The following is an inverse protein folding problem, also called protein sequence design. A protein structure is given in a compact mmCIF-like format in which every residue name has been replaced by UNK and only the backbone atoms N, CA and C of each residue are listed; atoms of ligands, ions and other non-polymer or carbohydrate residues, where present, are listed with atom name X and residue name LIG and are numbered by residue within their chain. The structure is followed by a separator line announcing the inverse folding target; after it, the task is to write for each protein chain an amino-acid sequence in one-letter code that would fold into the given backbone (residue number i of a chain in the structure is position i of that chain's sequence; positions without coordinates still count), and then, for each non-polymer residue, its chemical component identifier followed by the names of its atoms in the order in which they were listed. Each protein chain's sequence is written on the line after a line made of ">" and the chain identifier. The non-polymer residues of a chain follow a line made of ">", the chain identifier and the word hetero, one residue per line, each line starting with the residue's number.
data_IF_357874891795
#
_entry.id   IF_357874891795
#
_cell.length_a   1.000
_cell.length_b   1.000
_cell.length_c   1.000
_cell.angle_alpha   90.00
_cell.angle_beta   90.00
_cell.angle_gamma   90.00
#
_symmetry.space_group_name_H-M   'P 1'
#
loop_
_entity.id
_entity.type
_entity.pdbx_description
1 polymer ?
#
# COMPACT_ATOMS: atom_id res chain seq x y z
N UNK A 1 -19.69 -52.18 -7.87
CA UNK A 1 -19.92 -51.27 -8.53
C UNK A 1 -20.71 -50.03 -7.89
N UNK A 2 -22.11 -50.20 -8.44
CA UNK A 2 -22.95 -49.11 -7.59
C UNK A 2 -22.63 -48.11 -6.33
N UNK A 3 -21.73 -49.17 -5.18
CA UNK A 3 -21.67 -48.25 -4.44
C UNK A 3 -20.72 -47.56 -4.16
N UNK A 4 -19.35 -47.99 -5.24
CA UNK A 4 -18.33 -46.90 -5.66
C UNK A 4 -18.60 -45.97 -6.03
N UNK A 5 -19.97 -45.52 -7.33
CA UNK A 5 -20.26 -44.14 -7.70
C UNK A 5 -20.89 -43.64 -7.38
N UNK A 6 -21.82 -44.14 -6.03
CA UNK A 6 -22.55 -43.32 -5.17
C UNK A 6 -21.67 -42.51 -4.03
N UNK A 7 -20.40 -43.23 -3.97
CA UNK A 7 -19.47 -43.00 -2.75
C UNK A 7 -18.76 -41.35 -3.80
N UNK A 8 -18.09 -41.45 -5.40
CA UNK A 8 -17.82 -40.85 -6.12
C UNK A 8 -18.66 -39.26 -5.85
N UNK A 9 -19.78 -39.96 -6.33
CA UNK A 9 -20.98 -38.83 -6.52
C UNK A 9 -20.95 -38.04 -5.16
N UNK A 10 -21.51 -38.46 -3.94
CA UNK A 10 -20.87 -37.78 -3.02
C UNK A 10 -19.50 -36.56 -2.79
N UNK A 11 -18.44 -37.58 -2.71
CA UNK A 11 -17.21 -36.65 -3.23
C UNK A 11 -17.39 -35.63 -3.85
N UNK A 12 -17.74 -35.28 -5.33
CA UNK A 12 -17.92 -34.52 -6.12
C UNK A 12 -18.46 -33.13 -5.47
N UNK A 13 -19.66 -33.54 -4.94
CA UNK A 13 -20.80 -32.41 -4.35
C UNK A 13 -20.17 -31.75 -3.26
N UNK A 14 -18.92 -32.16 -2.53
CA UNK A 14 -18.31 -31.47 -1.51
C UNK A 14 -17.26 -30.26 -1.92
N UNK A 15 -16.65 -30.40 -3.38
CA UNK A 15 -15.98 -29.46 -3.46
C UNK A 15 -16.85 -27.90 -4.39
N UNK A 16 -18.12 -28.11 -4.16
CA UNK A 16 -18.51 -26.78 -4.75
C UNK A 16 -18.71 -25.79 -3.32
N UNK A 17 -17.71 -25.72 -2.43
CA UNK A 17 -17.86 -25.19 -1.72
C UNK A 17 -17.23 -23.57 -1.87
N UNK A 18 -17.75 -22.78 -1.61
CA UNK A 18 -17.55 -21.08 -1.54
C UNK A 18 -16.15 -20.67 -2.88
N UNK A 19 -17.58 -19.46 -3.22
CA UNK A 19 -16.75 -18.01 -3.44
C UNK A 19 -18.32 -17.27 -2.96
N UNK A 20 -18.83 -17.96 -1.20
CA UNK A 20 -19.73 -16.41 -0.86
C UNK A 20 -18.78 -15.54 -0.12
N UNK A 21 -18.63 -14.41 -1.23
CA UNK A 21 -18.20 -13.23 -0.64
C UNK A 21 -19.40 -12.96 0.21
N UNK A 22 -19.58 -13.01 1.30
CA UNK A 22 -19.98 -12.81 2.90
C UNK A 22 -20.07 -10.88 3.08
N UNK A 23 -20.82 -10.64 2.33
CA UNK A 23 -20.73 -8.99 2.24
C UNK A 23 -21.31 -8.81 3.58
N UNK A 24 -20.65 -7.88 4.79
CA UNK A 24 -21.18 -7.65 5.65
C UNK A 24 -22.29 -6.77 5.46
N UNK A 25 -23.26 -6.05 5.15
CA UNK A 25 -24.69 -5.30 5.10
C UNK A 25 -24.31 -3.91 5.66
N UNK A 26 -23.45 -3.92 7.55
CA UNK A 26 -23.26 -3.36 8.17
C UNK A 26 -22.19 -2.41 7.46
N UNK A 27 -21.27 -2.95 6.57
CA UNK A 27 -19.91 -2.44 6.01
C UNK A 27 -19.74 -1.95 5.12
N UNK A 28 -19.49 -0.46 4.73
CA UNK A 28 -19.24 0.30 3.01
C UNK A 28 -18.56 -1.16 2.27
N UNK A 29 -18.83 -1.27 1.05
CA UNK A 29 -17.61 -2.03 0.34
C UNK A 29 -17.01 -0.88 -0.06
N UNK A 30 -15.77 -1.40 -1.28
CA UNK A 30 -15.15 -0.54 -1.41
C UNK A 30 -15.64 0.98 -2.52
N UNK A 31 -16.73 0.15 -3.29
CA UNK A 31 -17.29 1.02 -4.62
C UNK A 31 -18.44 1.73 -3.73
N UNK A 32 -18.45 1.82 -2.61
CA UNK A 32 -19.50 2.47 -1.79
C UNK A 32 -18.21 3.52 -0.89
N UNK A 33 -17.13 3.31 -0.80
CA UNK A 33 -16.18 4.26 -0.07
C UNK A 33 -15.90 5.36 -1.17
N UNK A 34 -15.72 5.10 -2.58
CA UNK A 34 -14.84 5.74 -3.50
C UNK A 34 -15.94 6.69 -4.43
N UNK A 35 -17.06 5.88 -4.29
CA UNK A 35 -17.64 6.85 -5.07
C UNK A 35 -18.96 7.82 -4.75
N UNK A 36 -18.50 8.02 -3.05
CA UNK A 36 -19.24 9.24 -2.00
C UNK A 36 -17.85 9.96 -1.98
N UNK A 37 -18.68 11.48 -1.89
CA UNK A 37 -17.57 12.48 -1.18
C UNK A 37 -16.90 11.99 -0.14
N UNK A 38 -18.43 12.07 1.16
CA UNK A 38 -17.32 11.46 2.56
C UNK A 38 -16.65 10.57 2.57
N UNK A 39 -16.98 9.09 1.99
CA UNK A 39 -16.02 8.48 1.77
C UNK A 39 -14.71 8.40 1.14
N UNK A 40 -14.29 9.74 -0.01
CA UNK A 40 -13.01 9.65 -0.90
C UNK A 40 -12.36 10.85 0.25
N UNK A 41 -13.01 11.63 1.17
CA UNK A 41 -12.26 12.19 1.90
C UNK A 41 -11.25 11.28 3.38
N UNK A 42 -12.65 10.55 4.12
CA UNK A 42 -11.87 9.19 4.86
C UNK A 42 -10.98 8.41 4.14
N UNK A 43 -10.78 8.22 2.83
CA UNK A 43 -9.79 7.32 2.13
C UNK A 43 -8.77 8.14 1.90
N UNK A 44 -8.58 9.68 1.64
CA UNK A 44 -7.66 10.06 1.52
C UNK A 44 -6.83 10.61 2.84
N UNK A 45 -7.66 10.81 3.99
CA UNK A 45 -7.10 11.11 5.62
C UNK A 45 -6.76 9.67 6.04
N UNK A 46 -7.37 8.58 5.58
CA UNK A 46 -6.71 7.42 5.66
C UNK A 46 -5.13 7.02 5.31
N UNK A 47 -4.86 7.71 4.39
CA UNK A 47 -3.17 7.40 4.11
C UNK A 47 -2.36 8.19 4.85
N UNK A 48 -2.49 9.45 5.68
CA UNK A 48 -1.87 9.57 6.71
C UNK A 48 -1.58 8.81 7.58
N UNK A 49 -3.00 8.26 8.51
CA UNK A 49 -2.76 7.06 9.60
C UNK A 49 -1.82 5.75 8.98
N UNK A 50 -2.03 5.20 7.84
CA UNK A 50 -1.44 3.84 7.18
C UNK A 50 -0.05 4.62 7.10
N UNK A 51 0.39 6.13 6.71
CA UNK A 51 1.87 6.14 6.50
C UNK A 51 2.73 6.07 7.75
N UNK A 52 2.11 6.62 9.44
CA UNK A 52 2.57 6.91 10.25
C UNK A 52 2.33 6.37 11.48
N UNK A 53 0.86 5.20 11.85
CA UNK A 53 0.62 4.93 12.64
C UNK A 53 1.14 3.10 12.56
N UNK A 54 1.95 2.95 13.84
CA UNK A 54 2.01 1.50 14.33
C UNK A 54 3.36 0.99 13.85
N UNK A 55 3.90 -0.22 14.23
CA UNK A 55 5.38 -0.76 13.84
C UNK A 55 5.36 -1.37 12.28
N UNK A 56 4.87 -1.07 11.58
CA UNK A 56 4.24 -1.80 10.57
C UNK A 56 3.97 -0.45 9.40
N UNK A 57 4.52 0.99 10.02
CA UNK A 57 3.80 1.38 8.71
C UNK A 57 5.37 2.11 8.00
N UNK A 58 5.42 2.68 7.26
CA UNK A 58 6.23 3.41 6.71
C UNK A 58 7.05 4.05 7.55
N UNK A 59 6.64 4.81 8.44
CA UNK A 59 7.57 5.91 8.91
C UNK A 59 8.26 4.92 10.08
N UNK A 60 7.64 4.04 10.81
CA UNK A 60 8.67 2.93 11.13
C UNK A 60 9.37 2.43 10.77
N UNK A 61 9.14 1.36 9.67
CA UNK A 61 9.85 0.65 8.78
C UNK A 61 11.00 1.18 8.18
N UNK A 62 10.97 2.64 7.58
CA UNK A 62 11.75 3.47 6.65
C UNK A 62 13.36 3.52 8.29
N UNK A 63 12.46 4.21 9.17
CA UNK A 63 13.64 4.72 10.54
C UNK A 63 13.97 3.66 11.14
N UNK A 64 13.85 2.14 11.43
CA UNK A 64 14.01 1.02 12.20
C UNK A 64 15.20 0.55 10.87
N UNK A 65 14.61 0.45 9.63
CA UNK A 65 15.66 -0.37 8.50
C UNK A 65 16.62 0.49 8.49
N UNK A 66 16.71 1.89 8.23
CA UNK A 66 17.79 2.62 7.85
C UNK A 66 18.76 2.71 9.19
N UNK A 67 17.95 2.64 10.21
CA UNK A 67 18.75 3.20 11.63
C UNK A 67 19.46 2.00 11.69
N UNK A 68 19.04 0.64 11.75
CA UNK A 68 19.92 -0.25 12.44
C UNK A 68 20.68 -0.79 11.11
N UNK A 69 20.68 -0.56 10.01
CA UNK A 69 21.67 -1.03 9.03
C UNK A 69 23.04 0.36 8.84
N UNK A 70 22.36 1.30 9.49
CA UNK A 70 23.50 2.58 9.33
C UNK A 70 24.22 2.24 10.93
N UNK A 71 24.07 1.80 11.77
CA UNK A 71 24.16 1.67 13.47
C UNK A 71 24.12 3.08 14.57
N UNK A 72 23.25 3.79 13.53
CA UNK A 72 22.48 5.04 14.54
C UNK A 72 21.34 4.44 15.35
N UNK A 73 20.60 3.55 15.00
CA UNK A 73 19.71 2.95 15.96
C UNK A 73 20.86 1.47 16.95
N UNK A 74 20.31 1.54 17.94
CA UNK A 74 20.60 0.40 19.07
C UNK A 74 19.79 -0.57 19.57
N UNK A 75 20.19 -1.77 19.04
CA UNK A 75 19.20 -3.29 19.68
C UNK A 75 19.55 -2.68 21.46
N UNK A 76 18.39 -3.27 22.18
CA UNK A 76 18.03 -3.28 23.26
C UNK A 76 18.04 -4.59 23.93
N UNK A 77 16.94 -5.10 23.23
CA UNK A 77 16.20 -6.25 23.47
C UNK A 77 16.48 -7.39 22.07
N UNK A 78 17.51 -8.26 22.34
CA UNK A 78 18.14 -9.78 21.70
C UNK A 78 16.89 -10.23 20.75
N UNK A 79 15.49 -10.16 22.05
CA UNK A 79 14.24 -11.04 21.20
C UNK A 79 13.99 -10.31 20.13
N UNK A 80 14.43 -8.97 19.36
CA UNK A 80 14.05 -8.58 18.26
C UNK A 80 14.55 -8.72 17.24
N UNK A 81 14.25 -9.92 16.72
CA UNK A 81 14.92 -10.87 15.57
C UNK A 81 15.18 -10.12 14.58
N UNK A 82 13.97 -9.71 13.90
CA UNK A 82 13.76 -9.06 12.39
C UNK A 82 15.03 -7.41 12.69
N UNK A 83 15.19 -6.56 13.53
CA UNK A 83 16.13 -5.79 13.89
C UNK A 83 17.08 -6.17 14.29
N UNK A 84 17.30 -7.41 14.56
CA UNK A 84 18.91 -7.69 15.10
C UNK A 84 19.52 -8.70 13.83
N UNK A 85 18.94 -8.46 12.48
CA UNK A 85 19.47 -9.10 11.60
C UNK A 85 19.66 -7.71 10.54
N UNK A 86 18.62 -7.12 10.31
CA UNK A 86 18.99 -5.61 10.03
C UNK A 86 20.67 -4.93 10.44
N UNK A 87 21.06 -4.85 12.10
CA UNK A 87 21.62 -4.44 12.71
C UNK A 87 23.04 -5.78 12.19
N UNK A 88 22.62 -6.37 11.93
CA UNK A 88 23.71 -7.24 11.15
C UNK A 88 24.08 -6.88 9.91
N UNK A 89 23.12 -7.02 9.02
CA UNK A 89 23.17 -6.56 7.81
C UNK A 89 23.62 -7.85 6.77
N UNK A 90 23.59 -7.46 5.41
CA UNK A 90 23.73 -8.47 4.10
C UNK A 90 23.31 -9.47 4.45
N UNK A 91 23.89 -10.80 3.93
CA UNK A 91 23.31 -12.34 4.14
C UNK A 91 22.59 -12.61 5.59
N UNK A 92 22.98 -12.16 6.27
CA UNK A 92 21.87 -12.61 7.63
C UNK A 92 20.19 -12.37 7.66
N UNK A 93 20.20 -10.83 6.48
CA UNK A 93 18.61 -10.16 6.58
C UNK A 93 18.01 -11.66 5.74
N UNK A 94 16.76 -12.00 6.50
CA UNK A 94 16.24 -12.86 6.23
C UNK A 94 14.78 -12.54 4.80
N UNK A 95 14.92 -13.15 3.91
CA UNK A 95 13.58 -12.76 3.27
C UNK A 95 12.14 -12.71 3.76
N UNK A 96 12.07 -12.90 4.62
CA UNK A 96 10.82 -12.95 5.84
C UNK A 96 10.94 -11.88 6.70
N UNK A 97 11.80 -11.56 6.66
CA UNK A 97 12.24 -10.24 7.86
C UNK A 97 11.26 -8.91 7.47
N UNK A 98 10.40 -9.14 9.42
CA UNK A 98 8.84 -8.18 9.30
C UNK A 98 9.15 -6.65 8.35
N UNK A 99 9.97 -5.82 9.13
CA UNK A 99 10.54 -4.70 8.93
C UNK A 99 10.68 -4.70 7.21
N UNK A 100 11.50 -5.55 6.62
CA UNK A 100 11.55 -5.17 4.84
C UNK A 100 10.43 -5.10 4.23
N UNK A 101 9.41 -6.70 4.85
CA UNK A 101 7.85 -6.69 4.09
C UNK A 101 7.00 -6.19 4.53
N UNK A 102 7.19 -5.14 5.77
CA UNK A 102 6.11 -4.33 5.95
C UNK A 102 6.47 -2.81 5.25
N UNK A 103 8.11 -2.56 5.12
CA UNK A 103 8.12 -1.36 4.20
C UNK A 103 7.98 -1.91 2.79
N UNK A 104 7.88 -3.20 2.15
CA UNK A 104 7.14 -2.98 0.92
C UNK A 104 5.77 -2.99 0.75
N UNK A 105 5.02 -3.57 1.85
CA UNK A 105 3.59 -3.75 1.48
C UNK A 105 3.06 -2.68 1.82
N UNK A 106 3.32 -2.08 2.91
CA UNK A 106 2.42 -1.26 3.29
C UNK A 106 2.66 0.33 2.85
N UNK A 107 3.48 0.79 1.78
CA UNK A 107 4.22 1.29 0.96
C UNK A 107 3.39 1.20 -0.59
N UNK A 108 3.54 0.08 -0.89
CA UNK A 108 2.15 -0.53 -1.95
C UNK A 108 0.99 -0.48 -2.18
N UNK A 109 0.41 -1.12 -0.69
CA UNK A 109 -0.55 0.05 0.09
C UNK A 109 -1.14 1.58 -0.22
N UNK A 110 -0.29 1.82 0.35
CA UNK A 110 -0.86 3.68 0.16
C UNK A 110 -0.36 3.80 -1.01
N UNK A 111 0.19 3.63 -1.96
CA UNK A 111 0.09 3.70 -3.42
C UNK A 111 -1.08 3.64 -3.95
N UNK A 112 -1.57 2.40 -3.81
CA UNK A 112 -2.88 1.77 -4.67
C UNK A 112 -3.88 2.35 -3.92
N UNK A 113 -4.13 2.75 -2.66
CA UNK A 113 -5.24 3.96 -2.09
C UNK A 113 -5.36 4.67 -2.69
N UNK A 114 -3.83 5.92 -2.97
CA UNK A 114 -3.51 7.04 -3.13
C UNK A 114 -3.85 7.10 -4.44
N UNK A 115 -3.98 5.92 -5.28
CA UNK A 115 -4.56 6.16 -6.85
C UNK A 115 -5.63 5.99 -6.78
N UNK A 116 -6.24 5.10 -6.00
CA UNK A 116 -7.74 4.98 -6.00
C UNK A 116 -8.51 6.31 -5.51
N UNK A 117 -7.71 6.43 -4.80
CA UNK A 117 -8.20 8.53 -4.82
C UNK A 117 -8.35 9.78 -5.66
N UNK A 118 -7.13 9.08 -5.88
CA UNK A 118 -6.91 9.80 -7.81
C UNK A 118 -7.98 9.98 -8.75
N UNK A 119 -8.12 8.48 -9.03
CA UNK A 119 -9.13 7.79 -9.83
C UNK A 119 -10.14 8.69 -9.56
N UNK A 120 -10.86 8.79 -8.77
CA UNK A 120 -12.35 9.01 -8.27
C UNK A 120 -12.50 10.59 -8.07
N UNK A 121 -11.32 11.49 -7.89
CA UNK A 121 -11.20 12.94 -7.42
C UNK A 121 -12.82 13.60 -8.58
N UNK A 122 -13.25 12.74 -9.01
CA UNK A 122 -14.11 13.72 -9.52
C UNK A 122 -15.82 13.51 -9.22
N UNK A 123 -15.57 12.73 -8.07
CA UNK A 123 -16.51 12.48 -7.35
C UNK A 123 -16.59 14.43 -6.26
N UNK A 124 -15.61 14.90 -6.11
CA UNK A 124 -15.69 16.08 -5.42
C UNK A 124 -16.22 16.96 -6.28
N UNK A 125 -17.12 17.95 -6.25
CA UNK A 125 -17.80 18.87 -6.98
C UNK A 125 -16.94 20.37 -6.15
N UNK A 126 -16.31 20.38 -5.46
CA UNK A 126 -15.99 21.66 -4.73
C UNK A 126 -14.89 22.10 -5.32
N UNK A 127 -14.08 23.01 -5.40
CA UNK A 127 -12.87 23.30 -6.66
C UNK A 127 -11.71 23.25 -5.70
N UNK A 128 -11.99 24.33 -4.44
CA UNK A 128 -10.93 24.42 -3.40
C UNK A 128 -10.83 22.60 -2.80
N UNK A 129 -11.84 22.15 -2.26
CA UNK A 129 -11.34 20.47 -1.73
C UNK A 129 -10.97 19.48 -2.60
N UNK A 130 -12.03 19.55 -3.82
CA UNK A 130 -11.09 18.51 -4.87
C UNK A 130 -9.38 19.21 -5.04
N UNK A 131 -9.02 19.91 -5.33
CA UNK A 131 -7.48 20.48 -5.25
C UNK A 131 -6.85 19.62 -3.51
N UNK A 132 -7.22 20.03 -2.37
CA UNK A 132 -7.13 19.77 -1.28
C UNK A 132 -6.27 18.07 -1.58
N UNK A 133 -7.61 17.41 -1.76
CA UNK A 133 -7.75 15.78 -1.76
C UNK A 133 -6.61 15.67 -2.75
N UNK A 134 -6.82 15.35 -3.84
CA UNK A 134 -5.83 16.10 -4.91
C UNK A 134 -4.63 15.54 -4.47
N UNK A 135 -3.72 17.08 -4.21
CA UNK A 135 -2.61 17.34 -3.78
C UNK A 135 -2.77 16.41 -2.31
N UNK A 136 -3.06 16.15 -1.37
CA UNK A 136 -2.58 15.25 -0.40
C UNK A 136 -2.83 13.74 -0.86
N UNK A 137 -3.53 13.52 -1.56
CA UNK A 137 -2.98 11.66 -2.39
C UNK A 137 -1.90 11.42 -2.84
N UNK A 138 -1.25 12.55 -3.39
CA UNK A 138 -0.44 12.78 -4.68
C UNK A 138 0.52 12.91 -4.26
N UNK A 139 1.16 13.58 -2.57
CA UNK A 139 1.94 13.70 -2.30
C UNK A 139 2.17 12.35 -1.14
N UNK A 140 1.60 11.47 -0.52
CA UNK A 140 1.21 10.21 -0.03
C UNK A 140 1.40 9.08 -1.15
N UNK A 141 1.16 9.62 -2.38
CA UNK A 141 1.09 8.64 -3.37
C UNK A 141 3.03 8.81 -4.05
N UNK A 142 3.67 9.95 -4.16
CA UNK A 142 4.93 10.28 -4.31
C UNK A 142 5.61 10.08 -2.82
N UNK A 143 5.16 9.69 -1.81
CA UNK A 143 6.06 9.61 -0.27
C UNK A 143 6.32 7.73 -0.74
N UNK A 144 5.03 6.96 -0.85
CA UNK A 144 5.00 5.72 -0.82
C UNK A 144 6.23 5.06 -1.96
N UNK A 145 6.18 5.96 -3.62
CA UNK A 145 7.00 5.52 -4.01
C UNK A 145 8.67 6.07 -4.20
N UNK A 146 8.87 7.16 -3.68
CA UNK A 146 9.84 7.39 -2.96
C UNK A 146 10.79 7.39 -2.11
N UNK A 147 10.22 6.64 -1.05
CA UNK A 147 10.35 5.26 -0.36
C UNK A 147 10.80 4.01 -0.85
N UNK A 148 9.91 3.34 -1.62
CA UNK A 148 10.27 2.05 -2.48
C UNK A 148 11.78 2.35 -3.22
N UNK A 149 11.87 3.75 -4.03
CA UNK A 149 12.89 3.31 -4.67
C UNK A 149 14.45 4.00 -3.84
N UNK A 150 14.20 4.18 -2.86
CA UNK A 150 14.93 4.38 -1.73
C UNK A 150 15.82 2.89 -1.39
N UNK A 151 14.86 1.91 -0.69
CA UNK A 151 15.32 0.70 -0.96
C UNK A 151 15.02 -0.94 -1.78
N UNK A 152 15.08 -0.33 -2.58
CA UNK A 152 14.54 -1.41 -3.18
C UNK A 152 14.63 -0.93 -5.01
N UNK A 153 15.60 -1.59 -6.09
CA UNK A 153 15.96 -1.48 -7.32
C UNK A 153 15.12 -1.27 -8.24
N UNK A 154 14.24 -1.90 -8.16
CA UNK A 154 12.48 -2.25 -8.93
C UNK A 154 11.55 -2.17 -8.21
N UNK A 155 10.70 -1.19 -8.52
CA UNK A 155 9.07 -1.25 -7.82
C UNK A 155 7.88 -1.36 -9.01
N UNK A 156 6.72 -1.55 -8.73
CA UNK A 156 5.98 -1.39 -9.92
C UNK A 156 5.48 -0.48 -9.77
N UNK A 157 5.09 -0.02 -11.01
CA UNK A 157 4.07 1.70 -11.09
C UNK A 157 2.61 1.15 -11.82
N UNK A 158 2.34 -0.16 -11.35
CA UNK A 158 0.83 -0.04 -11.67
C UNK A 158 0.82 -0.73 -10.30
N UNK A 159 -0.86 -0.64 -10.08
CA UNK A 159 -1.84 -1.93 -8.70
C UNK A 159 -2.12 -2.72 -9.34
N UNK A 160 -2.13 -3.34 -10.68
CA UNK A 160 -2.99 -4.84 -10.89
C UNK A 160 -1.88 -5.69 -10.42
N UNK A 161 -2.97 -7.02 -10.71
CA UNK A 161 -2.15 -8.65 -10.34
C UNK A 161 -0.75 -9.23 -10.96
N UNK A 162 -0.57 -8.21 -12.13
CA UNK A 162 0.35 -8.66 -12.60
C UNK A 162 1.19 -7.50 -13.34
N UNK A 163 1.55 -6.94 -11.94
CA UNK A 163 2.08 -5.66 -12.34
C UNK A 163 3.51 -5.38 -12.82
N UNK A 164 4.23 -5.50 -14.10
CA UNK A 164 5.33 -5.57 -14.06
C UNK A 164 6.24 -5.03 -13.27
N UNK A 165 7.63 -4.88 -13.07
CA UNK A 165 8.88 -4.35 -12.23
C UNK A 165 9.44 -3.01 -13.15
N UNK A 166 9.29 -1.70 -12.72
CA UNK A 166 10.14 -0.48 -13.32
C UNK A 166 11.42 -0.44 -12.77
N UNK A 167 11.99 0.13 -13.52
CA UNK A 167 13.80 0.74 -12.87
C UNK A 167 13.33 1.99 -11.98
N UNK A 168 14.31 2.17 -11.01
CA UNK A 168 14.68 3.57 -9.93
C UNK A 168 14.22 4.71 -10.67
N UNK A 169 15.07 4.57 -12.49
CA UNK A 169 14.68 5.94 -12.93
C UNK A 169 13.20 6.23 -13.71
N UNK A 170 12.59 5.34 -13.64
CA UNK A 170 11.64 5.60 -14.29
C UNK A 170 10.51 5.44 -12.74
N UNK A 171 10.13 4.77 -11.80
CA UNK A 171 9.59 5.09 -10.75
C UNK A 171 9.46 6.62 -10.52
N UNK A 172 11.60 7.14 -10.24
CA UNK A 172 11.69 8.39 -9.95
C UNK A 172 10.73 9.54 -10.57
N UNK A 173 11.24 9.16 -12.06
CA UNK A 173 10.25 9.79 -13.57
C UNK A 173 8.89 10.43 -13.42
N UNK A 174 8.20 9.46 -13.00
CA UNK A 174 6.64 8.72 -12.75
C UNK A 174 6.18 10.01 -11.01
N UNK A 175 7.02 9.69 -10.17
CA UNK A 175 6.66 10.08 -8.65
C UNK A 175 6.89 11.61 -9.06
N UNK A 176 8.00 12.20 -10.13
CA UNK A 176 8.19 13.72 -9.99
C UNK A 176 6.88 14.59 -11.25
N UNK A 177 6.68 13.29 -12.03
CA UNK A 177 4.76 13.48 -13.08
C UNK A 177 4.20 13.73 -11.89
N UNK A 178 3.88 13.03 -11.12
CA UNK A 178 2.68 12.75 -9.92
C UNK A 178 2.62 14.21 -9.12
N UNK A 179 3.68 14.38 -8.72
CA UNK A 179 4.15 15.99 -7.73
C UNK A 179 3.96 17.06 -8.69
N UNK A 180 4.13 17.28 -10.18
CA UNK A 180 3.84 18.32 -11.31
C UNK A 180 2.65 18.40 -11.28
N UNK A 181 2.06 17.30 -11.43
CA UNK A 181 0.25 17.26 -11.48
C UNK A 181 0.01 18.25 -10.39
N UNK A 182 0.03 18.39 -8.97
CA UNK A 182 -0.32 19.00 -8.25
C UNK A 182 -0.57 20.61 -8.55
N UNK A 183 0.58 21.64 -8.93
CA UNK A 183 0.42 22.52 -9.56
C UNK A 183 -0.75 23.11 -10.08
N UNK A 184 -0.93 22.05 -10.92
CA UNK A 184 -2.33 22.59 -11.64
C UNK A 184 -3.55 22.68 -10.83
N UNK A 185 -3.49 22.02 -10.07
CA UNK A 185 -5.20 22.19 -8.65
C UNK A 185 -4.61 23.21 -7.48
N UNK A 186 -3.31 23.51 -7.65
CA UNK A 186 -2.98 24.69 -6.68
C UNK A 186 -3.05 25.91 -7.26
N UNK A 187 -2.80 26.20 -8.36
CA UNK A 187 -3.05 27.33 -9.29
C UNK A 187 -4.44 27.49 -10.11
N UNK A 188 -5.58 26.54 -9.74
CA UNK A 188 -6.97 27.16 -9.38
C UNK A 188 -7.60 27.13 -8.41
N UNK A 189 -7.39 26.96 -7.00
CA UNK A 189 -7.68 27.05 -5.27
C UNK A 189 -7.19 28.81 -4.95
N UNK A 190 -7.12 29.75 -5.50
CA UNK A 190 -7.33 31.04 -5.55
C UNK A 190 -7.88 31.57 -6.69
#
# INVERSE_FOLDING_TARGET
>A
MKKIIVLFLFLGLSLISCDAEFLDPTKPTEGDVFSSRSGLIGAANGLQSKWSIGRQSPVYTIITGSGFTTNELRLLNAGNVDEAELLTGGVSVSSKNAVINNLWSQSLVIYAEAQKVLDNIGVISVPVEKASIFVHASIYKAMATGTLVQFFEKVPLQTTKNAGFSSRADVIAATIATLKSTEIYLGTAN
#
